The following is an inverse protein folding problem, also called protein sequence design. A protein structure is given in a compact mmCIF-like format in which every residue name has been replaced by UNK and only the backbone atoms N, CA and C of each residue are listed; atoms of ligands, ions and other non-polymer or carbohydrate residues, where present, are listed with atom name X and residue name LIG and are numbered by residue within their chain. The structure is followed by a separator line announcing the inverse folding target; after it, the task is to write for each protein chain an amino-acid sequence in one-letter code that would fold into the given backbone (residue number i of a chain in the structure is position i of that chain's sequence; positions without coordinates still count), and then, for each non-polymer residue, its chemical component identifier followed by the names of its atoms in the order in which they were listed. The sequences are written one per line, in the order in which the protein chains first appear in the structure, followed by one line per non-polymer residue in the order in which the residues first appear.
data_IF_635022134804
#
_entry.id   IF_635022134804
#
_cell.length_a   1.000
_cell.length_b   1.000
_cell.length_c   1.000
_cell.angle_alpha   90.00
_cell.angle_beta   90.00
_cell.angle_gamma   90.00
#
_symmetry.space_group_name_H-M   'P 1'
#
loop_
_entity.id
_entity.type
_entity.pdbx_description
1 polymer ?
#
# COMPACT_ATOMS: atom_id res chain seq x y z
N UNK A 1 25.85 13.09 -38.67
CA UNK A 1 24.54 11.81 -38.13
C UNK A 1 24.42 11.80 -36.85
N UNK A 2 23.45 11.63 -36.77
CA UNK A 2 22.86 11.48 -34.86
C UNK A 2 22.95 10.20 -34.50
N UNK A 3 23.60 9.57 -33.65
CA UNK A 3 23.81 8.31 -32.84
C UNK A 3 22.56 7.94 -32.49
N UNK A 4 22.11 6.46 -33.16
CA UNK A 4 20.73 6.13 -33.06
C UNK A 4 20.95 5.20 -31.89
N UNK A 5 20.98 5.66 -31.10
CA UNK A 5 21.33 4.37 -29.47
C UNK A 5 19.62 3.71 -29.22
N UNK A 6 19.98 2.66 -30.19
CA UNK A 6 19.05 1.82 -29.82
C UNK A 6 18.99 1.46 -28.38
N UNK A 7 18.06 1.69 -27.75
CA UNK A 7 17.35 0.60 -26.49
C UNK A 7 16.88 -0.34 -26.68
N UNK A 8 16.96 -1.95 -27.50
CA UNK A 8 16.49 -2.63 -27.46
C UNK A 8 16.31 -3.61 -26.25
N UNK A 9 15.46 -3.39 -25.04
CA UNK A 9 15.28 -4.30 -24.76
C UNK A 9 13.54 -4.15 -24.17
N UNK A 10 13.04 -4.64 -23.76
CA UNK A 10 11.43 -4.32 -23.53
C UNK A 10 11.83 -3.24 -22.66
N UNK A 11 10.96 -2.15 -22.52
CA UNK A 11 11.20 -1.07 -21.37
C UNK A 11 10.64 -1.67 -19.85
N UNK A 12 11.28 -1.45 -18.84
CA UNK A 12 11.52 -2.47 -17.72
C UNK A 12 10.37 -1.69 -17.03
N UNK A 13 10.41 -0.15 -17.54
CA UNK A 13 9.20 0.85 -16.81
C UNK A 13 8.33 0.91 -17.59
N UNK A 14 7.49 0.22 -18.33
CA UNK A 14 6.39 0.54 -19.34
C UNK A 14 5.16 0.69 -18.34
N UNK A 15 5.50 -0.41 -17.20
CA UNK A 15 4.39 -0.76 -16.43
C UNK A 15 3.97 0.39 -15.70
N UNK A 16 4.81 1.31 -15.43
CA UNK A 16 4.91 2.74 -14.69
C UNK A 16 3.77 3.63 -15.63
N UNK A 17 3.87 3.40 -16.89
CA UNK A 17 2.54 4.04 -17.44
C UNK A 17 1.49 4.76 -17.31
N UNK A 18 0.91 5.72 -17.21
CA UNK A 18 -0.42 5.99 -17.03
C UNK A 18 -1.46 4.49 -17.64
N UNK A 19 -2.76 4.39 -16.64
CA UNK A 19 -3.53 3.53 -17.45
C UNK A 19 -2.99 2.32 -17.90
N UNK A 20 -1.58 1.83 -17.81
CA UNK A 20 -1.20 0.14 -17.86
C UNK A 20 -2.17 -0.66 -16.93
N UNK A 21 -2.64 -1.73 -17.33
CA UNK A 21 -2.86 -2.86 -15.98
C UNK A 21 -2.00 -3.77 -16.64
N UNK A 22 -1.38 -3.82 -14.97
CA UNK A 22 -0.56 -5.41 -14.95
C UNK A 22 -1.22 -6.69 -14.91
N UNK A 23 -0.70 -8.09 -15.45
CA UNK A 23 -1.42 -9.24 -14.59
C UNK A 23 -1.75 -9.33 -13.57
N UNK A 24 -2.01 -9.82 -12.56
CA UNK A 24 -2.21 -10.11 -11.39
C UNK A 24 -0.90 -10.59 -11.16
N UNK A 25 -0.49 -11.66 -11.58
CA UNK A 25 0.68 -12.04 -11.05
C UNK A 25 1.77 -11.37 -11.47
N UNK A 26 2.01 -10.77 -12.44
CA UNK A 26 3.20 -9.51 -12.31
C UNK A 26 3.13 -8.60 -11.34
N UNK A 27 1.72 -7.87 -11.07
CA UNK A 27 1.38 -7.23 -10.07
C UNK A 27 1.98 -7.73 -8.27
N UNK A 28 1.73 -8.71 -8.03
CA UNK A 28 1.96 -9.37 -6.75
C UNK A 28 3.46 -9.19 -6.78
N UNK A 29 4.35 -9.94 -7.98
CA UNK A 29 5.84 -10.29 -7.21
C UNK A 29 5.93 -8.49 -7.43
N UNK A 30 5.71 -7.46 -7.89
CA UNK A 30 6.43 -6.23 -7.80
C UNK A 30 5.57 -5.85 -6.35
N UNK A 31 5.03 -5.74 -6.26
CA UNK A 31 4.47 -5.81 -4.58
C UNK A 31 5.73 -6.21 -3.48
N UNK A 32 5.77 -7.58 -4.18
CA UNK A 32 6.61 -8.11 -3.24
C UNK A 32 8.07 -7.50 -3.17
N UNK A 33 8.65 -6.95 -4.09
CA UNK A 33 9.81 -6.57 -4.07
C UNK A 33 9.68 -5.47 -3.36
N UNK A 34 8.83 -4.40 -3.65
CA UNK A 34 8.53 -3.39 -2.84
C UNK A 34 8.38 -3.19 -1.98
N UNK A 35 8.08 -4.27 -1.47
CA UNK A 35 7.77 -4.75 0.34
C UNK A 35 9.04 -4.94 0.86
N UNK A 36 9.92 -5.75 0.19
CA UNK A 36 11.00 -6.00 0.77
C UNK A 36 12.08 -5.51 0.76
N UNK A 37 12.13 -4.61 -0.39
CA UNK A 37 13.42 -3.52 -0.42
C UNK A 37 13.05 -2.55 0.12
N UNK A 38 12.22 -2.28 1.11
CA UNK A 38 12.08 -0.84 2.17
C UNK A 38 11.88 -0.95 3.22
N UNK A 39 12.87 -1.14 4.01
CA UNK A 39 12.52 -1.50 5.72
C UNK A 39 11.39 -0.70 6.39
N UNK A 40 11.51 0.82 5.95
CA UNK A 40 9.84 1.85 6.25
C UNK A 40 9.03 1.14 5.47
N UNK A 41 8.03 1.32 7.05
CA UNK A 41 6.69 0.66 6.40
C UNK A 41 5.97 1.85 5.57
N UNK A 42 6.03 2.92 5.98
CA UNK A 42 5.30 3.94 5.24
C UNK A 42 5.72 4.30 3.98
N UNK A 43 7.53 4.09 3.36
CA UNK A 43 7.75 4.04 2.53
C UNK A 43 7.37 3.06 1.45
N UNK A 44 7.20 1.78 1.95
CA UNK A 44 6.88 0.74 1.29
C UNK A 44 5.44 1.12 0.91
N UNK A 45 4.57 1.09 1.92
CA UNK A 45 3.29 0.96 1.47
C UNK A 45 2.61 2.71 0.50
N UNK A 46 3.72 3.59 0.82
CA UNK A 46 3.41 4.65 -0.63
C UNK A 46 3.75 3.95 -1.80
N UNK A 47 4.94 3.45 -1.91
CA UNK A 47 5.45 3.06 -2.98
C UNK A 47 4.48 1.98 -4.22
N UNK A 48 3.35 1.12 -3.16
CA UNK A 48 2.96 0.26 -3.79
C UNK A 48 1.78 1.00 -4.07
N UNK A 49 1.22 2.10 -3.14
CA UNK A 49 -0.13 2.43 -3.70
C UNK A 49 -0.14 3.82 -4.76
N UNK A 50 1.21 4.08 -4.71
CA UNK A 50 1.78 5.02 -5.99
C UNK A 50 2.26 4.72 -7.12
N UNK A 51 2.55 3.00 -7.58
CA UNK A 51 2.50 2.30 -8.53
C UNK A 51 1.89 1.63 -9.14
N UNK A 52 1.01 0.88 -8.29
CA UNK A 52 -0.62 0.22 -8.76
C UNK A 52 -1.61 0.75 -8.50
N UNK A 53 -1.98 1.73 -9.15
CA UNK A 53 -2.74 2.52 -8.74
C UNK A 53 -4.52 2.08 -9.48
N UNK A 54 -4.37 0.90 -10.61
CA UNK A 54 -5.50 0.33 -10.82
C UNK A 54 -6.04 -0.71 -10.13
N UNK A 55 -4.99 -0.84 -8.89
CA UNK A 55 -5.56 -2.31 -8.05
C UNK A 55 -6.75 -1.48 -6.41
N UNK A 56 -7.44 -2.21 -6.51
CA UNK A 56 -8.41 -1.87 -5.15
C UNK A 56 -7.74 -1.81 -4.10
N UNK A 57 -7.42 -0.85 -3.55
CA UNK A 57 -7.13 -0.94 -1.87
C UNK A 57 -7.30 -1.67 -1.19
N UNK A 58 -8.56 -2.80 -1.09
CA UNK A 58 -8.01 -4.11 -0.37
C UNK A 58 -7.67 -5.07 -1.06
N UNK A 59 -7.61 -5.09 -2.13
CA UNK A 59 -6.39 -5.82 -2.73
C UNK A 59 -4.98 -5.61 -2.53
N UNK A 60 -4.55 -4.56 -3.02
CA UNK A 60 -2.96 -3.74 -1.97
C UNK A 60 -3.18 -3.69 -0.83
N UNK A 61 -4.16 -4.31 0.23
CA UNK A 61 -3.97 -4.46 1.59
C UNK A 61 -3.78 -5.91 1.15
N UNK A 62 -4.24 -6.82 0.95
CA UNK A 62 -3.73 -8.06 1.34
C UNK A 62 -2.97 -8.47 0.35
N UNK A 63 -2.01 -8.19 -0.17
CA UNK A 63 -1.03 -8.14 -1.21
C UNK A 63 0.11 -7.46 0.07
N UNK A 64 0.00 -6.45 0.61
CA UNK A 64 1.17 -5.89 1.20
C UNK A 64 1.34 -6.87 2.72
N UNK A 65 -0.14 -6.93 3.06
CA UNK A 65 0.15 -8.04 4.41
C UNK A 65 0.55 -9.29 4.52
N UNK A 66 0.88 -9.34 3.26
CA UNK A 66 1.00 -11.26 2.75
C UNK A 66 2.60 -11.02 3.14
N UNK A 67 3.38 -10.14 2.74
CA UNK A 67 4.74 -9.59 2.29
C UNK A 67 5.13 -8.88 3.91
N UNK A 68 4.65 -8.20 4.66
CA UNK A 68 4.65 -7.19 5.65
C UNK A 68 4.32 -8.19 7.03
N UNK A 69 5.02 -8.80 7.83
CA UNK A 69 5.04 -9.32 8.99
C UNK A 69 4.80 -8.55 10.22
N UNK A 70 5.75 -6.91 9.90
CA UNK A 70 5.13 -5.76 10.84
C UNK A 70 3.77 -5.15 10.96
N UNK A 71 3.03 -5.82 9.89
CA UNK A 71 1.25 -5.80 10.25
C UNK A 71 0.42 -6.88 10.57
N UNK A 72 1.67 -7.75 11.17
CA UNK A 72 0.94 -8.90 11.47
C UNK A 72 -0.55 -8.86 12.68
N UNK A 73 -0.26 -7.28 13.53
CA UNK A 73 -1.23 -7.45 14.45
C UNK A 73 -2.52 -6.59 14.26
N UNK A 74 -1.99 -6.31 13.07
CA UNK A 74 -3.21 -4.94 12.22
C UNK A 74 -4.50 -6.35 11.38
N UNK A 75 -5.36 -5.47 11.05
CA UNK A 75 -6.64 -6.16 10.69
C UNK A 75 -6.24 -5.84 8.64
N UNK A 76 -6.96 -6.68 8.36
CA UNK A 76 -7.08 -6.20 6.73
C UNK A 76 -7.27 -4.41 6.45
N UNK A 77 -8.76 -4.38 7.42
CA UNK A 77 -9.47 -3.07 7.07
C UNK A 77 -8.46 -1.91 7.80
N UNK A 78 -8.13 -2.20 8.41
CA UNK A 78 -6.64 -1.24 9.62
C UNK A 78 -5.66 -1.08 8.15
N UNK A 79 -5.27 -1.74 7.62
CA UNK A 79 -4.33 -1.70 6.55
C UNK A 79 -4.99 -0.82 5.29
N UNK A 80 -6.37 -1.39 5.18
CA UNK A 80 -6.69 -0.14 3.83
C UNK A 80 -7.10 1.58 4.62
N UNK A 81 -7.20 1.44 5.95
CA UNK A 81 -7.37 2.69 6.83
C UNK A 81 -5.80 3.05 6.48
N UNK A 82 -4.49 2.39 6.67
CA UNK A 82 -3.51 3.14 6.55
C UNK A 82 -3.42 3.95 5.09
N UNK A 83 -3.49 2.92 4.24
CA UNK A 83 -3.47 3.16 2.65
C UNK A 83 -4.25 4.35 2.21
N UNK A 84 -5.59 4.40 2.87
CA UNK A 84 -6.38 6.00 2.63
C UNK A 84 -5.60 6.71 3.35
N UNK A 85 -5.27 6.76 4.11
CA UNK A 85 -4.77 7.73 5.37
C UNK A 85 -3.45 8.59 5.02
N UNK A 86 -2.61 7.32 3.81
CA UNK A 86 -1.79 7.79 3.29
C UNK A 86 -1.81 8.63 1.90
N UNK A 87 -3.09 8.25 1.00
CA UNK A 87 -3.22 8.98 0.25
C UNK A 87 -4.17 10.03 0.24
N UNK A 88 -4.49 10.75 1.47
CA UNK A 88 -5.22 11.91 1.64
C UNK A 88 -4.30 12.26 2.88
N UNK A 89 -3.31 12.08 3.17
CA UNK A 89 -2.39 12.82 4.09
C UNK A 89 -1.01 12.79 4.17
N UNK A 90 -0.47 11.91 3.19
CA UNK A 90 0.71 11.13 3.64
C UNK A 90 1.98 10.86 4.95
N UNK A 91 2.63 10.97 5.14
CA UNK A 91 3.14 10.76 6.24
C UNK A 91 2.62 10.98 7.79
N UNK A 92 1.66 12.00 7.74
CA UNK A 92 0.90 12.76 8.73
C UNK A 92 -0.21 12.03 9.25
N UNK A 93 -0.74 11.48 8.09
CA UNK A 93 -1.95 10.82 7.79
C UNK A 93 -2.43 9.61 8.74
N UNK A 94 -0.96 8.66 7.99
CA UNK A 94 -0.40 7.14 8.51
C UNK A 94 -0.12 7.16 9.75
N UNK A 95 1.10 8.45 10.40
CA UNK A 95 1.18 8.11 11.93
C UNK A 95 -0.14 8.03 12.82
N UNK A 96 -0.99 9.12 12.04
CA UNK A 96 -2.02 9.57 13.00
C UNK A 96 -2.47 8.23 13.15
N UNK A 97 -3.20 7.40 12.03
CA UNK A 97 -4.11 6.35 12.30
C UNK A 97 -2.78 5.32 13.23
N UNK A 98 -1.53 4.91 12.80
CA UNK A 98 -0.87 4.16 13.93
C UNK A 98 -0.94 4.38 15.25
N UNK A 99 -0.91 5.71 15.74
CA UNK A 99 -1.78 6.25 17.14
C UNK A 99 -2.41 5.99 17.52
N UNK A 100 -3.48 6.11 16.99
CA UNK A 100 -5.20 5.76 17.04
C UNK A 100 -4.94 4.12 17.55
N UNK A 101 -4.63 3.39 16.71
CA UNK A 101 -4.26 2.28 16.71
C UNK A 101 -3.41 1.56 17.77
N UNK A 102 -2.44 1.76 18.03
CA UNK A 102 -1.84 1.88 19.11
C UNK A 102 -2.78 2.20 20.70
N UNK A 103 -3.19 3.25 20.83
CA UNK A 103 -4.31 3.83 21.28
C UNK A 103 -5.45 2.97 21.90
N UNK A 104 -6.08 2.07 20.39
CA UNK A 104 -7.18 0.97 20.83
C UNK A 104 -6.69 -0.15 21.02
N UNK A 105 -6.18 -0.80 22.08
CA UNK A 105 -5.82 -2.13 22.43
C UNK A 105 -7.15 -2.67 22.11
N UNK A 106 -7.54 -4.13 21.35
CA UNK A 106 -8.29 -5.03 20.93
C UNK A 106 -9.65 -4.78 21.83
N UNK A 107 -10.53 -3.93 21.52
CA UNK A 107 -11.59 -4.10 21.92
C UNK A 107 -12.46 -5.31 21.04
N UNK A 108 -12.22 -6.11 20.96
CA UNK A 108 -13.20 -7.25 20.77
C UNK A 108 -14.74 -6.07 21.50
N UNK A 109 -15.77 -6.49 20.28
CA UNK A 109 -17.04 -6.52 20.79
C UNK A 109 -17.45 -5.42 21.49
N UNK A 110 -18.73 -4.37 21.13
CA UNK A 110 -19.57 -4.09 22.08
C UNK A 110 -19.20 -2.07 22.08
N UNK A 111 -20.11 -1.05 21.40
CA UNK A 111 -20.23 -0.03 22.02
C UNK A 111 -20.07 1.45 21.09
N UNK A 112 -21.18 1.23 20.31
CA UNK A 112 -21.61 2.48 19.71
C UNK A 112 -22.07 3.03 20.75
N UNK A 113 -21.74 4.47 21.45
CA UNK A 113 -22.79 4.95 22.67
C UNK A 113 -22.33 6.56 22.49
N UNK A 114 -23.52 6.42 21.31
CA UNK A 114 -24.01 7.78 20.83
C UNK A 114 -25.34 8.25 20.91
N UNK A 115 -25.89 7.95 21.55
CA UNK A 115 -27.33 8.84 22.29
C UNK A 115 -27.24 9.13 23.47
N UNK A 116 -27.28 10.13 23.07
CA UNK A 116 -27.81 11.59 24.02
C UNK A 116 -29.30 11.74 24.59
N UNK A 117 -29.79 11.51 25.60
CA UNK A 117 -30.77 11.72 26.06
C UNK A 117 -30.79 13.22 25.75
#
# INVERSE_FOLDING_TARGET
MADDVQAEGPDELTWLHPGQRAAPPEALRRIQVLCGSRPDLFAAMFLVLATHQELPRDMLAAAIKQFRSDLDAYSRDDVVSLLTAIWNGGRSGFDAVLRTRANSPKKGGGGFSWVKE
#
